data_IF_962160609479
#
_entry.id   IF_962160609479
#
_cell.length_a   1.000
_cell.length_b   1.000
_cell.length_c   1.000
_cell.angle_alpha   90.00
_cell.angle_beta   90.00
_cell.angle_gamma   90.00
#
_symmetry.space_group_name_H-M   'P 1'
#
loop_
_entity.id
_entity.type
_entity.pdbx_description
1 polymer ?
#
# COMPACT_ATOMS: atom_id res chain seq x y z
N UNK A 1 -19.76 22.21 -87.38
CA UNK A 1 -20.95 22.23 -86.31
C UNK A 1 -20.89 20.55 -86.54
N UNK A 2 -20.45 19.84 -85.34
CA UNK A 2 -20.63 20.50 -83.82
C UNK A 2 -19.68 19.72 -82.57
N UNK A 3 -18.96 20.46 -81.57
CA UNK A 3 -18.55 19.90 -80.51
C UNK A 3 -18.73 18.71 -79.71
N UNK A 4 -18.14 17.93 -79.20
CA UNK A 4 -18.73 16.91 -78.01
C UNK A 4 -18.35 17.16 -77.18
N UNK A 5 -19.08 17.33 -76.42
CA UNK A 5 -19.04 17.73 -74.68
C UNK A 5 -18.45 16.61 -74.22
N UNK A 6 -17.00 17.19 -73.40
CA UNK A 6 -16.74 16.31 -72.61
C UNK A 6 -17.53 16.01 -70.79
N UNK A 7 -17.73 14.90 -70.64
CA UNK A 7 -18.63 14.43 -69.49
C UNK A 7 -17.42 14.46 -68.61
N UNK A 8 -18.73 15.25 -67.37
CA UNK A 8 -17.90 15.47 -65.94
C UNK A 8 -17.25 14.21 -65.43
N UNK A 9 -16.25 14.07 -64.46
CA UNK A 9 -15.57 13.03 -63.85
C UNK A 9 -16.69 13.15 -62.74
N UNK A 10 -17.02 11.29 -62.44
CA UNK A 10 -17.63 10.95 -61.59
C UNK A 10 -16.66 10.94 -59.88
N UNK A 11 -17.11 11.49 -59.16
CA UNK A 11 -16.68 11.82 -57.79
C UNK A 11 -16.25 9.98 -57.34
N UNK A 12 -14.65 9.89 -56.88
CA UNK A 12 -14.68 8.92 -56.08
C UNK A 12 -15.10 8.45 -54.99
N UNK A 13 -15.09 7.21 -54.51
CA UNK A 13 -15.69 6.52 -53.39
C UNK A 13 -15.22 6.93 -52.44
N UNK A 14 -15.73 7.93 -51.62
CA UNK A 14 -15.54 8.58 -50.15
C UNK A 14 -14.48 7.09 -49.69
N UNK A 15 -13.99 7.02 -48.60
CA UNK A 15 -12.64 6.21 -48.43
C UNK A 15 -13.05 5.05 -46.86
N UNK A 16 -13.37 4.08 -46.90
CA UNK A 16 -13.36 3.15 -46.12
C UNK A 16 -13.33 3.46 -44.78
N UNK A 17 -14.13 4.14 -44.13
CA UNK A 17 -14.08 4.08 -42.61
C UNK A 17 -13.95 3.31 -41.41
N UNK A 18 -12.56 2.61 -41.55
CA UNK A 18 -11.98 1.41 -40.94
C UNK A 18 -12.47 1.96 -39.24
N UNK A 19 -13.38 0.87 -39.08
CA UNK A 19 -14.14 0.86 -37.86
C UNK A 19 -12.99 1.48 -36.72
N UNK A 20 -13.08 1.94 -35.68
CA UNK A 20 -12.38 2.16 -35.14
C UNK A 20 -12.71 1.35 -34.02
N UNK A 21 -12.01 0.37 -33.53
CA UNK A 21 -11.61 -0.66 -32.73
C UNK A 21 -11.88 -0.27 -31.39
N UNK A 22 -12.84 0.01 -30.56
CA UNK A 22 -13.68 0.33 -29.42
C UNK A 22 -12.52 -0.36 -28.04
N UNK A 23 -11.66 0.74 -27.87
CA UNK A 23 -10.77 0.00 -26.88
C UNK A 23 -11.56 -0.25 -25.44
N UNK A 24 -11.47 -1.37 -25.26
CA UNK A 24 -12.01 -1.60 -24.06
C UNK A 24 -11.09 -2.41 -23.44
N UNK A 25 -11.02 -1.58 -21.97
CA UNK A 25 -10.13 -1.45 -21.11
C UNK A 25 -10.50 -2.38 -19.49
N UNK A 26 -10.11 -3.64 -19.49
CA UNK A 26 -10.07 -4.04 -18.34
C UNK A 26 -9.98 -3.36 -17.19
N UNK A 27 -10.47 -3.35 -16.15
CA UNK A 27 -10.41 -2.51 -14.64
C UNK A 27 -10.72 -3.86 -13.69
N UNK A 28 -10.01 -4.64 -13.18
CA UNK A 28 -9.99 -5.61 -12.28
C UNK A 28 -10.70 -5.29 -10.98
N UNK A 29 -10.30 -4.04 -10.52
CA UNK A 29 -10.30 -2.76 -9.65
C UNK A 29 -9.93 -3.76 -8.17
N UNK A 30 -10.17 -3.03 -7.07
CA UNK A 30 -9.47 -3.33 -5.62
C UNK A 30 -8.95 -4.74 -5.47
N UNK A 31 -9.64 -5.84 -5.72
CA UNK A 31 -9.52 -6.98 -6.28
C UNK A 31 -7.58 -7.21 -6.61
N UNK A 32 -7.54 -6.79 -7.50
CA UNK A 32 -6.47 -7.60 -7.95
C UNK A 32 -5.10 -6.90 -7.13
N UNK A 33 -5.19 -5.37 -6.54
CA UNK A 33 -3.98 -5.20 -5.90
C UNK A 33 -4.14 -5.81 -4.56
N UNK A 34 -4.98 -6.09 -3.93
CA UNK A 34 -5.49 -7.02 -2.88
C UNK A 34 -4.56 -8.51 -3.39
N UNK A 35 -4.91 -8.82 -4.02
CA UNK A 35 -4.34 -10.47 -4.48
C UNK A 35 -2.61 -9.89 -4.69
N UNK A 36 -2.30 -8.95 -5.55
CA UNK A 36 -0.59 -8.94 -5.23
C UNK A 36 -0.08 -8.04 -3.70
N UNK A 37 -0.79 -8.08 -2.66
CA UNK A 37 -0.20 -7.29 -1.67
C UNK A 37 -0.48 -9.04 -0.65
N UNK A 38 -1.13 -9.88 -0.94
CA UNK A 38 -1.02 -11.23 -0.17
C UNK A 38 0.28 -12.01 -0.86
N UNK A 39 0.25 -12.04 -1.64
CA UNK A 39 1.41 -12.64 -2.50
C UNK A 39 2.91 -11.86 -2.09
N UNK A 40 2.61 -10.43 -1.93
CA UNK A 40 3.72 -9.90 -1.25
C UNK A 40 4.32 -10.56 0.07
N UNK A 41 2.80 -10.53 0.60
CA UNK A 41 3.24 -11.23 2.08
C UNK A 41 3.56 -12.29 2.50
N UNK A 42 3.49 -13.45 1.61
CA UNK A 42 3.52 -14.56 1.32
C UNK A 42 5.56 -14.75 1.58
N UNK A 43 5.74 -14.01 0.13
CA UNK A 43 7.53 -13.59 -0.32
C UNK A 43 8.16 -12.92 1.25
N UNK A 44 7.09 -12.26 1.69
CA UNK A 44 7.88 -11.43 3.45
C UNK A 44 8.03 -12.80 4.27
N UNK A 45 7.35 -13.92 4.38
CA UNK A 45 7.14 -14.47 5.59
C UNK A 45 8.34 -15.60 4.48
N UNK A 46 8.23 -15.49 3.65
CA UNK A 46 9.24 -16.64 2.86
C UNK A 46 10.61 -16.12 3.15
N UNK A 47 10.90 -14.74 2.98
CA UNK A 47 12.11 -13.98 2.69
C UNK A 47 12.83 -13.88 1.40
N UNK A 48 11.43 -14.11 0.23
CA UNK A 48 12.23 -14.05 -0.77
C UNK A 48 11.34 -12.63 -1.36
N UNK A 49 12.70 -12.68 -2.42
CA UNK A 49 12.87 -11.61 -3.03
C UNK A 49 13.19 -10.24 -2.08
N UNK A 50 13.00 -10.24 -0.87
CA UNK A 50 12.93 -9.30 0.19
C UNK A 50 14.68 -8.62 0.03
N UNK A 51 14.92 -7.13 0.07
CA UNK A 51 16.02 -6.76 -0.04
C UNK A 51 16.59 -5.84 1.22
N UNK A 52 15.80 -6.32 2.01
CA UNK A 52 16.15 -6.01 3.51
C UNK A 52 15.65 -6.51 4.48
N UNK A 53 16.73 -6.48 5.87
CA UNK A 53 16.02 -7.01 7.13
C UNK A 53 16.11 -5.57 8.17
N UNK A 54 14.52 -5.92 8.94
CA UNK A 54 14.69 -4.81 9.73
C UNK A 54 14.68 -6.12 11.34
N UNK A 55 15.81 -5.22 12.47
CA UNK A 55 16.21 -5.52 13.36
C UNK A 55 15.60 -5.43 14.61
N UNK A 56 14.74 -5.39 15.38
CA UNK A 56 13.87 -5.28 16.36
C UNK A 56 14.19 -6.41 17.61
N UNK A 57 14.89 -5.56 18.65
CA UNK A 57 15.36 -6.33 20.00
C UNK A 57 16.23 -7.40 19.22
N UNK A 58 15.60 -8.80 19.72
CA UNK A 58 16.10 -9.72 19.26
C UNK A 58 15.93 -10.70 17.99
N UNK A 59 14.52 -9.96 17.63
CA UNK A 59 13.98 -10.61 16.13
C UNK A 59 14.17 -9.87 15.07
N UNK A 60 14.41 -10.38 13.72
CA UNK A 60 14.61 -10.46 12.32
C UNK A 60 13.53 -10.42 11.49
N UNK A 61 13.17 -9.39 10.70
CA UNK A 61 11.91 -9.47 9.92
C UNK A 61 12.65 -9.08 8.66
N UNK A 62 12.83 -9.99 7.45
CA UNK A 62 12.81 -10.00 6.11
C UNK A 62 11.81 -8.65 5.74
N UNK A 63 11.91 -7.71 4.89
CA UNK A 63 11.04 -6.90 4.34
C UNK A 63 11.65 -6.24 2.88
N UNK A 64 10.31 -6.16 2.31
CA UNK A 64 10.61 -5.44 0.81
C UNK A 64 10.93 -3.87 1.03
N UNK A 65 11.71 -3.33 0.40
CA UNK A 65 12.24 -1.53 0.57
C UNK A 65 11.01 -0.75 0.14
N UNK A 66 10.47 -1.47 -0.96
CA UNK A 66 9.46 -0.70 -1.87
C UNK A 66 8.19 -0.49 -1.28
N UNK A 67 7.66 -1.63 -0.31
CA UNK A 67 6.42 -2.05 0.40
C UNK A 67 6.25 -1.09 1.66
N UNK A 68 7.62 -0.84 2.53
CA UNK A 68 7.95 -0.29 3.78
C UNK A 68 7.74 1.13 3.20
N UNK A 69 8.56 1.91 1.85
CA UNK A 69 8.37 3.14 1.25
C UNK A 69 6.89 3.56 1.09
N UNK A 70 6.12 2.50 0.59
CA UNK A 70 5.11 2.51 0.00
C UNK A 70 3.75 3.27 1.43
N UNK A 71 3.87 1.88 2.05
CA UNK A 71 3.16 2.49 3.40
C UNK A 71 4.16 3.07 4.37
N UNK A 72 4.99 3.39 4.76
CA UNK A 72 5.66 4.75 5.64
C UNK A 72 6.37 5.48 5.23
N UNK A 73 6.76 7.00 5.57
CA UNK A 73 6.94 8.16 5.26
C UNK A 73 8.52 7.62 6.15
N UNK A 74 8.84 7.52 7.50
CA UNK A 74 9.75 6.99 7.68
C UNK A 74 10.97 6.30 6.92
N UNK A 75 10.48 5.17 6.34
CA UNK A 75 11.08 4.37 5.70
C UNK A 75 11.56 5.13 4.29
N UNK A 76 10.83 5.95 3.52
CA UNK A 76 10.79 6.56 2.11
C UNK A 76 11.59 7.38 2.61
N UNK A 77 11.37 8.63 3.69
CA UNK A 77 12.39 9.04 3.63
C UNK A 77 13.99 8.78 3.89
N UNK A 78 14.60 7.75 4.68
CA UNK A 78 15.19 7.08 4.82
C UNK A 78 16.40 6.22 3.61
N UNK A 79 14.92 5.80 3.09
CA UNK A 79 15.38 4.96 1.56
C UNK A 79 15.68 5.73 0.77
N UNK A 80 15.26 7.21 0.44
CA UNK A 80 15.79 7.73 -0.47
C UNK A 80 16.79 9.26 -0.22
N UNK A 81 17.23 8.79 1.16
CA UNK A 81 18.84 9.75 1.78
C UNK A 81 20.16 9.06 0.67
N UNK A 82 21.06 10.16 0.38
CA UNK A 82 22.01 9.48 -0.20
C UNK A 82 22.67 8.98 1.10
N UNK A 83 22.67 9.02 2.29
CA UNK A 83 23.29 8.73 3.26
C UNK A 83 23.54 7.25 3.42
N UNK A 84 24.60 6.52 3.98
CA UNK A 84 25.44 5.09 4.17
C UNK A 84 23.61 3.94 4.66
N UNK A 85 23.23 4.78 5.54
CA UNK A 85 21.44 4.03 6.36
C UNK A 85 20.80 4.11 5.03
N UNK A 86 20.70 4.36 3.79
CA UNK A 86 19.90 4.58 2.42
C UNK A 86 20.30 2.85 1.80
N UNK A 87 21.54 2.63 1.99
CA UNK A 87 22.09 1.07 1.35
C UNK A 87 22.38 -0.34 2.10
N UNK A 88 22.06 -0.06 3.76
CA UNK A 88 22.30 -0.85 4.61
C UNK A 88 21.13 -1.62 4.11
N UNK A 89 21.32 -3.50 4.52
CA UNK A 89 20.71 -3.82 4.14
C UNK A 89 19.94 -4.56 5.49
N UNK A 90 20.44 -4.10 6.85
CA UNK A 90 19.90 -4.35 7.69
C UNK A 90 19.88 -3.38 8.55
N UNK A 91 18.58 -2.58 9.22
CA UNK A 91 18.09 -1.33 10.00
C UNK A 91 17.56 -1.66 11.14
N UNK A 92 18.33 -1.48 12.24
CA UNK A 92 17.85 -1.78 14.08
C UNK A 92 16.79 -0.53 14.24
N UNK A 93 15.61 -0.98 14.44
CA UNK A 93 14.65 -0.35 14.75
C UNK A 93 14.39 -0.56 16.33
N UNK A 94 14.46 0.78 16.99
CA UNK A 94 14.53 0.72 18.80
C UNK A 94 13.26 1.41 18.87
N UNK A 95 12.56 1.27 20.09
CA UNK A 95 11.91 1.51 20.91
C UNK A 95 10.70 1.40 20.62
N UNK A 96 10.22 0.25 19.67
CA UNK A 96 9.61 -0.72 19.45
C UNK A 96 9.69 -1.89 19.89
N UNK A 97 8.79 -3.01 20.71
CA UNK A 97 8.88 -3.90 20.59
C UNK A 97 8.88 -5.22 19.35
N UNK A 98 9.42 -6.49 19.47
CA UNK A 98 8.69 -7.51 18.17
C UNK A 98 7.89 -7.40 17.63
N UNK A 99 6.93 -7.94 19.00
CA UNK A 99 5.52 -8.23 18.83
C UNK A 99 4.53 -7.17 17.79
N UNK A 100 4.52 -5.78 18.40
CA UNK A 100 4.24 -4.36 17.98
C UNK A 100 4.42 -4.04 16.57
N UNK A 101 5.88 -4.32 16.15
CA UNK A 101 6.76 -4.65 15.02
C UNK A 101 5.58 -5.67 14.01
N UNK A 102 5.15 -6.72 14.18
CA UNK A 102 4.78 -7.83 13.57
C UNK A 102 3.59 -7.23 13.02
N UNK A 103 2.56 -6.71 14.10
CA UNK A 103 1.26 -5.83 13.92
C UNK A 103 1.25 -5.12 12.91
N UNK A 104 2.23 -3.71 12.76
CA UNK A 104 2.50 -2.54 12.06
C UNK A 104 3.02 -3.35 10.94
N UNK A 105 4.02 -4.48 10.40
CA UNK A 105 4.19 -4.78 8.83
C UNK A 105 2.71 -5.97 8.64
N UNK A 106 1.99 -6.40 9.44
CA UNK A 106 1.06 -7.21 8.57
C UNK A 106 -0.07 -6.17 8.40
N UNK A 107 -0.70 -4.85 8.87
CA UNK A 107 -1.16 -4.00 8.32
C UNK A 107 -0.95 -3.37 7.19
N UNK A 108 1.15 -3.29 6.99
CA UNK A 108 1.11 -2.77 5.90
C UNK A 108 1.40 -3.55 4.17
N UNK A 109 1.29 -5.16 5.01
CA UNK A 109 1.36 -6.31 3.69
C UNK A 109 -0.06 -7.01 3.63
N UNK A 110 -1.66 -6.85 4.73
CA UNK A 110 -2.01 -6.94 4.44
C UNK A 110 -3.38 -6.15 4.72
N UNK A 111 -3.30 -5.04 5.00
CA UNK A 111 -4.00 -3.67 5.30
C UNK A 111 -5.09 -3.79 6.46
N UNK A 112 -4.61 -4.96 7.40
CA UNK A 112 -5.61 -5.03 8.50
C UNK A 112 -4.60 -5.38 9.60
N UNK A 113 -4.63 -5.07 10.93
CA UNK A 113 -4.12 -4.94 11.90
C UNK A 113 -5.41 -5.37 13.15
N UNK A 114 -4.98 -6.12 14.09
CA UNK A 114 -5.48 -6.87 15.02
C UNK A 114 -5.34 -5.56 16.82
N UNK A 115 -6.51 -5.45 16.63
CA UNK A 115 -6.12 -4.30 17.99
C UNK A 115 -6.64 -4.50 19.28
N UNK A 116 -6.36 -3.86 20.49
CA UNK A 116 -6.98 -4.69 21.56
C UNK A 116 -6.68 -3.89 22.45
N UNK A 117 -7.23 -3.62 23.82
CA UNK A 117 -6.96 -2.48 24.94
C UNK A 117 -5.89 -2.72 25.67
N UNK A 118 -5.11 -3.70 25.18
CA UNK A 118 -3.39 -3.95 25.56
C UNK A 118 -2.15 -3.81 24.92
N UNK A 119 -2.36 -3.91 23.46
CA UNK A 119 -1.71 -3.61 22.32
C UNK A 119 -1.68 -2.16 21.63
N UNK A 120 -3.49 -1.71 21.98
CA UNK A 120 -3.32 -0.34 20.81
C UNK A 120 -2.33 1.12 21.12
N UNK A 121 -2.13 0.93 22.35
CA UNK A 121 -1.04 2.08 22.69
C UNK A 121 0.18 1.99 22.61
N UNK A 122 0.73 0.91 22.36
CA UNK A 122 2.24 0.27 21.69
C UNK A 122 2.10 0.71 20.13
N UNK A 123 1.22 0.16 19.62
CA UNK A 123 0.79 -0.03 18.37
C UNK A 123 0.67 1.23 17.81
N UNK A 124 0.04 2.30 18.51
CA UNK A 124 -0.42 3.57 18.13
C UNK A 124 1.38 4.28 18.13
N UNK A 125 1.96 4.45 19.31
CA UNK A 125 3.03 4.93 18.78
C UNK A 125 4.42 4.54 17.93
N UNK A 126 4.13 3.14 17.53
CA UNK A 126 4.95 2.36 16.56
C UNK A 126 4.66 2.95 15.03
N UNK A 127 3.12 3.04 14.81
CA UNK A 127 2.81 3.94 13.74
C UNK A 127 2.87 5.36 13.47
N UNK A 128 2.97 6.00 14.79
CA UNK A 128 2.78 7.20 14.72
C UNK A 128 4.74 7.69 14.47
N UNK A 129 5.81 6.49 15.38
CA UNK A 129 6.74 7.41 14.58
C UNK A 129 7.32 6.99 13.56
N UNK A 130 6.72 5.24 13.16
CA UNK A 130 7.05 5.22 11.87
C UNK A 130 6.18 5.97 10.80
N UNK A 131 5.40 6.83 10.67
CA UNK A 131 4.79 7.59 9.89
C UNK A 131 3.47 6.71 9.00
N UNK A 132 3.09 5.79 9.76
CA UNK A 132 1.90 4.92 8.83
C UNK A 132 0.61 5.21 9.62
N UNK A 133 0.29 6.48 8.94
CA UNK A 133 -1.10 7.66 9.25
C UNK A 133 -1.90 6.72 9.37
N UNK A 134 -2.95 5.98 8.73
CA UNK A 134 -4.09 5.13 8.17
C UNK A 134 -3.57 3.87 9.54
N UNK A 135 -3.11 3.93 10.13
CA UNK A 135 -3.29 2.06 11.25
C UNK A 135 -2.81 3.45 12.72
N UNK A 136 -1.87 4.78 12.93
CA UNK A 136 -2.27 5.39 14.05
C UNK A 136 -3.41 6.10 13.92
N UNK A 137 -4.48 6.65 13.24
CA UNK A 137 -5.42 7.34 12.83
C UNK A 137 -6.52 5.97 13.71
N UNK A 138 -6.42 4.85 13.00
CA UNK A 138 -7.14 3.44 13.42
C UNK A 138 -6.95 3.10 15.01
N UNK A 139 -5.97 3.45 15.51
CA UNK A 139 -5.38 3.33 16.94
C UNK A 139 -6.16 3.93 17.72
N UNK A 140 -6.15 5.54 17.21
CA UNK A 140 -6.72 6.50 17.97
C UNK A 140 -8.47 6.68 18.01
N UNK A 141 -8.90 6.22 16.86
CA UNK A 141 -10.21 5.55 16.74
C UNK A 141 -10.43 4.30 18.00
N UNK A 142 -10.29 3.46 17.99
CA UNK A 142 -10.46 2.38 18.55
C UNK A 142 -10.13 2.45 20.51
N UNK A 143 -9.31 3.64 20.74
CA UNK A 143 -9.06 3.84 21.94
C UNK A 143 -10.31 5.10 22.34
N UNK A 144 -10.58 5.52 21.63
CA UNK A 144 -11.89 6.48 21.99
C UNK A 144 -13.06 5.43 22.54
N UNK A 145 -13.43 4.32 21.13
CA UNK A 145 -14.39 2.92 21.15
C UNK A 145 -14.03 2.51 22.65
N UNK A 146 -12.87 2.20 23.40
CA UNK A 146 -12.59 1.70 24.68
C UNK A 146 -13.20 3.04 25.77
N UNK A 147 -13.04 3.93 25.66
CA UNK A 147 -13.56 4.53 26.83
C UNK A 147 -14.86 4.72 26.76
N UNK A 148 -15.05 5.22 25.70
CA UNK A 148 -16.58 5.33 25.73
C UNK A 148 -17.57 4.05 26.45
N UNK A 149 -16.51 3.14 25.80
CA UNK A 149 -17.30 1.58 26.41
C UNK A 149 -17.76 1.80 27.93
N UNK A 150 -16.14 1.62 28.35
CA UNK A 150 -16.37 1.67 29.96
C UNK A 150 -17.03 3.10 30.42
N UNK A 151 -17.26 4.10 30.09
CA UNK A 151 -18.15 4.80 30.57
C UNK A 151 -19.50 4.48 30.18
N UNK A 152 -20.27 3.74 29.16
CA UNK A 152 -21.41 3.21 29.05
C UNK A 152 -21.80 2.15 30.24
N UNK A 153 -20.72 1.50 30.64
CA UNK A 153 -20.57 0.12 31.73
C UNK A 153 -20.60 0.93 33.28
N UNK A 154 -20.20 1.50 33.21
CA UNK A 154 -20.71 2.68 34.23
C UNK A 154 -21.79 3.44 34.50
N UNK A 155 -21.78 3.87 33.85
CA UNK A 155 -23.95 5.09 33.71
C UNK A 155 -24.57 4.06 34.02
N UNK A 156 -24.66 2.76 33.68
CA UNK A 156 -26.09 1.65 34.36
C UNK A 156 -25.69 1.23 34.92
N UNK A 157 -26.10 1.37 36.58
CA UNK A 157 -27.02 0.59 37.80
C UNK A 157 -28.10 -0.14 37.79
#
# INVERSE_FOLDING_TARGET
>A
MGFGSAGEPQPLPQGDQQPQRKEMSFCEGPRHAEQILQVLNVYRCSGTFTDMVLQVDSSEFPCHRAILSAGSIYFRTMFNGQLRESRQQLVRIQGIGASTMETVLNFVYEGKAALDEANVGSVFGAADMLGVSVLSKACVQEMHAFLQWGLSLIAFP
#
